data_IF_118961579359
#
_entry.id   IF_118961579359
#
_cell.length_a   1.000
_cell.length_b   1.000
_cell.length_c   1.000
_cell.angle_alpha   90.00
_cell.angle_beta   90.00
_cell.angle_gamma   90.00
#
_symmetry.space_group_name_H-M   'P 1'
#
loop_
_entity.id
_entity.type
_entity.pdbx_description
1 polymer ?
#
# COMPACT_ATOMS: atom_id res chain seq x y z
N UNK A 1 40.88 52.47 -27.44
CA UNK A 1 40.45 52.11 -26.38
C UNK A 1 38.93 50.92 -25.92
N UNK A 2 37.83 51.48 -27.14
CA UNK A 2 36.68 51.35 -27.08
C UNK A 2 36.20 49.85 -27.21
N UNK A 3 37.17 48.96 -28.23
CA UNK A 3 36.81 47.71 -28.75
C UNK A 3 36.99 46.89 -27.49
N UNK A 4 38.08 46.89 -26.48
CA UNK A 4 38.04 46.11 -25.50
C UNK A 4 36.84 45.79 -24.50
N UNK A 5 36.27 46.72 -24.52
CA UNK A 5 35.17 46.60 -23.40
C UNK A 5 34.38 46.08 -23.88
N UNK A 6 34.14 46.22 -25.26
CA UNK A 6 32.65 45.54 -25.63
C UNK A 6 32.77 43.83 -25.59
N UNK A 7 33.88 43.93 -25.69
CA UNK A 7 34.70 42.24 -25.99
C UNK A 7 34.22 41.39 -24.49
N UNK A 8 34.75 42.29 -23.32
CA UNK A 8 34.63 41.62 -22.04
C UNK A 8 33.20 41.88 -21.70
N UNK A 9 32.31 42.64 -22.16
CA UNK A 9 31.15 42.54 -21.26
C UNK A 9 30.44 41.06 -21.94
N UNK A 10 30.77 40.89 -23.39
CA UNK A 10 29.92 39.70 -24.22
C UNK A 10 30.03 38.76 -23.45
N UNK A 11 31.50 38.35 -23.29
CA UNK A 11 32.19 37.11 -22.66
C UNK A 11 31.17 36.70 -21.36
N UNK A 12 31.18 38.37 -20.58
CA UNK A 12 30.42 38.21 -19.17
C UNK A 12 29.03 37.23 -19.20
N UNK A 13 28.20 37.82 -20.22
CA UNK A 13 26.75 37.39 -20.60
C UNK A 13 27.29 36.34 -21.16
N UNK A 14 27.86 35.81 -21.80
CA UNK A 14 27.81 33.79 -21.78
C UNK A 14 27.90 33.34 -20.74
N UNK A 15 28.63 33.58 -19.92
CA UNK A 15 28.86 33.19 -18.52
C UNK A 15 27.92 33.16 -17.19
N UNK A 16 26.28 33.95 -17.82
CA UNK A 16 25.47 34.17 -17.05
C UNK A 16 24.94 32.95 -17.18
N UNK A 17 24.52 32.52 -19.00
CA UNK A 17 23.77 31.46 -19.21
C UNK A 17 24.51 30.09 -19.06
N UNK A 18 25.11 30.16 -18.69
CA UNK A 18 25.69 28.38 -18.42
C UNK A 18 25.59 27.64 -17.49
N UNK A 19 24.83 28.15 -16.13
CA UNK A 19 24.56 27.67 -15.45
C UNK A 19 23.18 27.16 -14.78
N UNK A 20 22.88 26.37 -16.11
CA UNK A 20 21.80 25.51 -15.49
C UNK A 20 22.57 24.29 -15.32
N UNK A 21 22.78 24.24 -13.64
CA UNK A 21 22.90 23.19 -13.00
C UNK A 21 22.04 22.06 -13.37
N UNK A 22 21.79 21.07 -14.35
CA UNK A 22 21.24 19.64 -13.93
C UNK A 22 21.10 19.04 -12.63
N UNK A 23 20.26 19.71 -12.06
CA UNK A 23 19.80 18.88 -10.84
C UNK A 23 19.23 17.89 -11.61
N UNK A 24 19.95 16.42 -11.78
CA UNK A 24 19.58 15.09 -11.27
C UNK A 24 18.57 15.17 -10.15
N UNK A 25 17.55 15.44 -10.59
CA UNK A 25 16.50 15.24 -9.34
C UNK A 25 16.25 13.35 -9.38
N UNK A 26 16.99 13.24 -8.77
CA UNK A 26 17.08 11.87 -8.03
C UNK A 26 15.24 11.56 -8.02
N UNK A 27 14.77 11.06 -8.91
CA UNK A 27 13.12 10.45 -9.00
C UNK A 27 13.53 9.66 -7.76
N UNK A 28 13.72 10.08 -6.52
CA UNK A 28 12.73 9.39 -5.61
C UNK A 28 11.34 8.56 -6.27
N UNK A 29 11.24 7.22 -5.99
CA UNK A 29 10.18 6.74 -6.22
C UNK A 29 9.20 6.82 -5.66
N UNK A 30 8.23 7.85 -5.69
CA UNK A 30 7.69 8.61 -5.22
C UNK A 30 6.17 7.39 -5.08
N UNK A 31 6.08 6.55 -5.48
CA UNK A 31 5.29 5.10 -5.43
C UNK A 31 5.75 4.55 -3.98
N UNK A 32 6.78 4.48 -3.31
CA UNK A 32 7.58 3.53 -2.62
C UNK A 32 7.40 5.04 -1.17
N UNK A 33 7.13 5.85 -1.09
CA UNK A 33 7.62 6.89 -0.06
C UNK A 33 6.16 6.01 0.84
N UNK A 34 6.40 6.06 2.53
CA UNK A 34 4.80 5.94 3.04
C UNK A 34 4.80 7.39 3.77
N UNK A 35 4.01 7.72 3.44
CA UNK A 35 3.05 8.77 3.99
C UNK A 35 2.39 8.93 5.47
N UNK A 36 2.80 8.95 6.19
CA UNK A 36 1.63 8.84 7.77
C UNK A 36 1.24 10.09 8.40
N UNK A 37 -0.10 9.78 7.87
CA UNK A 37 -0.85 10.88 8.68
C UNK A 37 -1.85 10.67 9.65
N UNK A 38 -1.63 11.21 10.94
CA UNK A 38 -2.11 10.30 11.95
C UNK A 38 -4.10 10.38 11.43
N UNK A 39 -4.80 9.46 12.49
CA UNK A 39 -6.27 9.84 12.41
C UNK A 39 -6.31 10.60 13.46
N UNK A 40 -8.00 11.53 13.29
CA UNK A 40 -7.76 12.75 13.93
C UNK A 40 -8.16 12.02 15.56
N UNK A 41 -8.95 10.65 15.78
CA UNK A 41 -9.66 9.93 16.34
C UNK A 41 -8.69 8.87 17.23
N UNK A 42 -7.99 8.22 16.59
CA UNK A 42 -6.83 7.42 17.01
C UNK A 42 -5.72 7.86 16.07
N UNK A 43 -4.64 8.54 16.82
CA UNK A 43 -3.71 8.68 16.61
C UNK A 43 -2.54 7.61 16.14
N UNK A 44 -3.15 6.07 16.38
CA UNK A 44 -1.82 5.25 16.34
C UNK A 44 -2.42 4.45 14.67
N UNK A 45 -3.82 4.82 14.29
CA UNK A 45 -3.97 4.53 12.88
C UNK A 45 -3.29 5.75 11.78
N UNK A 46 -3.39 5.24 10.64
CA UNK A 46 -3.62 6.37 9.81
C UNK A 46 -4.75 6.88 9.05
N UNK A 47 -4.59 8.20 8.98
CA UNK A 47 -6.22 8.65 8.66
C UNK A 47 -6.32 7.70 6.96
N UNK A 48 -7.90 7.81 6.68
CA UNK A 48 -8.25 7.13 5.62
C UNK A 48 -7.73 8.46 4.16
N UNK A 49 -6.92 7.78 3.54
CA UNK A 49 -6.68 9.07 2.41
C UNK A 49 -6.99 7.83 0.85
N UNK A 50 -6.86 8.82 -0.36
CA UNK A 50 -6.92 8.35 -1.46
C UNK A 50 -5.95 9.28 -2.06
N UNK A 51 -4.96 9.41 -1.60
CA UNK A 51 -3.63 10.24 -2.38
C UNK A 51 -2.38 9.02 -2.80
N UNK A 52 -2.12 7.73 -2.70
CA UNK A 52 -1.57 6.91 -2.40
C UNK A 52 0.11 6.87 -1.44
N UNK A 53 -0.66 7.01 -0.12
CA UNK A 53 0.53 7.61 0.46
C UNK A 53 1.40 6.16 0.93
N UNK A 54 1.01 4.88 0.54
CA UNK A 54 1.55 3.53 1.30
C UNK A 54 1.21 3.32 2.22
N UNK A 55 0.15 4.01 2.76
CA UNK A 55 -0.29 3.12 4.02
C UNK A 55 -1.24 2.57 4.56
N UNK A 56 -1.46 1.78 5.88
CA UNK A 56 -2.82 0.93 6.25
C UNK A 56 -2.86 0.78 7.50
N UNK A 57 -3.68 0.56 8.16
CA UNK A 57 -3.82 0.49 9.77
C UNK A 57 -5.37 -0.34 9.80
N UNK A 58 -5.01 -0.65 10.63
CA UNK A 58 -6.65 -1.50 11.76
C UNK A 58 -6.49 -2.11 13.27
N UNK A 59 -7.49 -2.03 13.87
CA UNK A 59 -7.21 -2.62 15.10
C UNK A 59 -7.21 -3.81 14.91
N UNK A 60 -6.92 -4.85 15.64
CA UNK A 60 -6.58 -6.05 15.66
C UNK A 60 -6.50 -6.60 17.23
N UNK A 61 -8.00 -6.91 17.58
CA UNK A 61 -8.22 -6.23 18.97
C UNK A 61 -8.20 -5.54 19.76
N UNK A 62 -7.39 -5.41 20.43
CA UNK A 62 -6.55 -4.40 21.68
C UNK A 62 -5.81 -3.80 20.96
N UNK A 63 -4.60 -4.41 20.06
CA UNK A 63 -3.58 -3.97 19.24
C UNK A 63 -3.64 -2.91 18.20
N UNK A 64 -2.65 -2.66 17.95
CA UNK A 64 -2.74 -1.90 16.30
C UNK A 64 -2.07 -2.91 15.25
N UNK A 65 -2.53 -3.27 13.92
CA UNK A 65 -2.11 -3.41 12.98
C UNK A 65 -1.50 -2.40 11.80
N UNK A 66 -0.69 -2.20 11.82
CA UNK A 66 -0.08 -0.94 11.03
C UNK A 66 0.93 -1.46 9.82
N UNK A 67 1.16 -0.63 8.65
CA UNK A 67 2.40 -0.71 7.91
C UNK A 67 3.37 -0.34 8.91
N UNK A 68 4.69 -0.97 8.43
CA UNK A 68 6.05 -1.00 8.83
C UNK A 68 7.38 0.01 7.61
N UNK A 69 7.61 0.77 8.26
CA UNK A 69 8.70 1.56 7.94
C UNK A 69 9.89 0.45 7.21
N UNK A 70 9.89 0.70 5.73
CA UNK A 70 11.09 -0.09 5.17
C UNK A 70 10.49 -1.48 4.46
N UNK A 71 9.37 -2.13 4.40
CA UNK A 71 8.57 -2.84 3.83
C UNK A 71 7.36 -2.27 3.07
N UNK A 72 7.72 -3.21 1.31
CA UNK A 72 6.93 -2.87 0.82
C UNK A 72 5.71 -3.37 1.28
N UNK A 73 4.20 -2.42 1.66
CA UNK A 73 3.20 -2.71 2.33
C UNK A 73 2.30 -3.47 1.93
N UNK A 74 2.10 -3.20 0.14
CA UNK A 74 1.19 -4.26 -0.19
C UNK A 74 1.53 -4.57 -1.47
N UNK A 75 1.48 -6.07 -1.43
CA UNK A 75 1.74 -6.71 -2.58
C UNK A 75 0.45 -7.48 -3.46
N UNK A 76 0.17 -7.54 -4.58
CA UNK A 76 -0.69 -7.76 -5.16
C UNK A 76 -0.26 -9.38 -6.51
N UNK A 77 -1.36 -9.84 -6.48
CA UNK A 77 -0.77 -11.18 -7.27
C UNK A 77 -2.08 -11.39 -7.97
N UNK A 78 -1.86 -11.55 -9.33
CA UNK A 78 -3.15 -12.25 -10.15
C UNK A 78 -3.17 -14.09 -10.31
N UNK A 79 -3.56 -14.93 -10.04
CA UNK A 79 -3.12 -15.97 -10.46
C UNK A 79 -4.65 -16.75 -10.63
N UNK A 80 -5.24 -17.48 -11.80
CA UNK A 80 -5.94 -18.45 -12.48
C UNK A 80 -7.31 -17.62 -11.76
N UNK A 81 -7.48 -16.62 -12.17
CA UNK A 81 -8.50 -15.88 -11.70
C UNK A 81 -8.99 -15.68 -10.49
N UNK A 82 -8.41 -15.53 -9.54
CA UNK A 82 -8.22 -14.99 -8.05
C UNK A 82 -7.19 -13.76 -8.46
N UNK A 83 -7.18 -12.97 -7.15
CA UNK A 83 -6.67 -11.97 -6.76
C UNK A 83 -5.97 -12.69 -5.51
N UNK A 84 -4.97 -12.46 -5.55
CA UNK A 84 -4.67 -12.21 -3.96
C UNK A 84 -3.50 -10.92 -3.80
N UNK A 85 -3.87 -10.30 -2.50
CA UNK A 85 -4.01 -9.00 -1.88
C UNK A 85 -2.97 -8.91 -1.07
N UNK A 86 -2.15 -8.71 0.09
CA UNK A 86 -1.30 -8.86 0.82
C UNK A 86 -1.09 -7.81 1.28
N UNK A 87 -1.03 -7.80 2.74
CA UNK A 87 -0.90 -6.55 3.72
C UNK A 87 0.43 -7.00 4.49
N UNK A 88 1.58 -6.36 4.78
CA UNK A 88 2.46 -7.04 5.50
C UNK A 88 3.01 -5.56 6.14
N UNK A 89 3.21 -5.96 7.79
CA UNK A 89 3.12 -5.17 8.29
C UNK A 89 3.60 -5.59 9.80
N UNK A 90 3.14 -4.68 10.69
CA UNK A 90 3.31 -4.95 12.47
C UNK A 90 2.40 -4.64 13.07
N UNK A 91 1.95 -5.52 14.46
CA UNK A 91 0.97 -5.42 15.02
C UNK A 91 1.93 -4.79 15.93
N UNK A 92 1.11 -3.70 16.50
CA UNK A 92 1.90 -2.72 17.61
C UNK A 92 0.91 -3.04 18.79
N UNK A 93 1.35 -3.43 20.18
CA UNK A 93 0.97 -3.75 21.09
C UNK A 93 0.48 -2.63 21.84
N UNK A 94 -0.63 -2.24 22.59
CA UNK A 94 -0.82 -1.42 23.46
C UNK A 94 -0.13 -1.70 24.78
N UNK A 95 0.58 -0.79 25.21
CA UNK A 95 1.38 -1.83 25.96
C UNK A 95 1.38 -2.13 26.79
N UNK A 96 1.31 -3.25 27.44
CA UNK A 96 1.45 -3.71 29.17
C UNK A 96 3.24 -3.41 29.51
N UNK A 97 3.08 -3.04 30.47
CA UNK A 97 4.23 -2.31 31.03
C UNK A 97 5.46 -3.08 31.28
N UNK A 98 5.15 -4.40 31.05
CA UNK A 98 5.99 -5.59 31.05
C UNK A 98 6.63 -6.24 30.21
N UNK A 99 5.83 -5.92 28.85
CA UNK A 99 6.32 -6.74 27.38
C UNK A 99 7.69 -5.81 26.79
N UNK A 100 8.44 -6.60 27.09
CA UNK A 100 9.98 -6.25 25.90
C UNK A 100 9.76 -6.21 24.33
N UNK A 101 8.54 -6.58 23.74
CA UNK A 101 8.33 -6.91 22.58
C UNK A 101 6.96 -6.99 22.10
N UNK A 102 7.41 -5.18 21.96
CA UNK A 102 5.87 -3.91 21.93
C UNK A 102 5.66 -4.36 19.86
N UNK A 103 6.32 -4.91 18.98
CA UNK A 103 6.32 -5.17 17.93
C UNK A 103 6.52 -6.58 17.73
N UNK A 104 5.61 -6.92 16.37
CA UNK A 104 5.97 -8.15 16.04
C UNK A 104 5.68 -8.11 14.52
N UNK A 105 5.98 -9.00 13.71
CA UNK A 105 5.52 -9.05 12.01
C UNK A 105 4.56 -9.26 12.40
N UNK A 106 3.67 -9.33 11.23
CA UNK A 106 2.21 -9.51 10.96
C UNK A 106 1.42 -9.45 9.35
N UNK A 107 1.18 -9.97 9.03
CA UNK A 107 0.54 -9.93 7.42
C UNK A 107 -0.58 -10.57 7.51
N UNK A 108 -1.73 -10.22 6.97
CA UNK A 108 -2.74 -10.49 6.68
C UNK A 108 -2.83 -10.89 4.36
N UNK A 109 -3.35 -11.96 4.34
CA UNK A 109 -3.58 -12.14 2.89
C UNK A 109 -5.15 -12.53 2.33
N UNK A 110 -5.51 -11.39 1.59
CA UNK A 110 -6.92 -12.03 1.37
C UNK A 110 -7.10 -12.22 -0.33
N UNK A 111 -7.71 -13.45 -0.62
CA UNK A 111 -7.53 -14.14 -1.62
C UNK A 111 -9.58 -14.02 -2.17
N UNK A 112 -9.40 -13.58 -3.58
CA UNK A 112 -11.06 -13.58 -4.05
C UNK A 112 -11.18 -13.78 -5.50
N UNK A 113 -12.24 -14.23 -5.70
CA UNK A 113 -12.21 -14.10 -7.74
C UNK A 113 -12.26 -12.99 -7.49
N UNK A 114 -11.39 -12.68 -9.04
CA UNK A 114 -11.69 -11.33 -10.09
C UNK A 114 -11.49 -11.93 -11.46
N UNK A 115 -12.51 -12.49 -12.22
CA UNK A 115 -11.57 -13.07 -13.19
C UNK A 115 -11.71 -12.13 -14.42
N UNK A 116 -12.15 -10.43 -13.95
CA UNK A 116 -11.93 -9.43 -14.97
C UNK A 116 -10.25 -8.97 -15.16
N UNK A 117 -9.22 -9.54 -14.17
CA UNK A 117 -8.54 -8.99 -14.17
C UNK A 117 -7.74 -9.47 -15.31
N UNK A 118 -6.88 -9.48 -16.35
CA UNK A 118 -6.12 -9.69 -16.74
C UNK A 118 -4.08 -9.11 -17.09
N UNK A 119 -4.65 -7.97 -16.63
CA UNK A 119 -3.27 -7.12 -16.52
C UNK A 119 -3.49 -6.00 -15.02
N UNK A 120 -2.42 -5.08 -15.33
CA UNK A 120 -2.03 -4.37 -14.51
C UNK A 120 -3.08 -3.31 -14.56
N UNK A 121 -3.05 -2.68 -15.55
CA UNK A 121 -4.20 -2.33 -16.24
C UNK A 121 -5.98 -1.97 -15.66
N UNK A 122 -5.86 -3.32 -15.66
CA UNK A 122 -7.22 -4.12 -14.66
C UNK A 122 -7.45 -4.00 -13.50
N UNK A 123 -6.55 -3.62 -12.41
CA UNK A 123 -6.75 -2.86 -11.61
C UNK A 123 -7.61 -1.49 -11.07
N UNK A 124 -7.84 -1.00 -12.06
CA UNK A 124 -8.81 0.11 -12.19
C UNK A 124 -10.39 -0.48 -11.68
N UNK A 125 -10.38 -1.53 -12.20
CA UNK A 125 -11.95 -2.38 -12.17
C UNK A 125 -12.23 -2.61 -11.05
N UNK A 126 -11.10 -2.66 -9.73
CA UNK A 126 -11.57 -2.38 -8.38
C UNK A 126 -12.46 -1.39 -7.95
N UNK A 127 -12.18 -0.21 -8.57
CA UNK A 127 -12.49 0.80 -8.19
C UNK A 127 -14.50 1.10 -7.67
N UNK A 128 -14.29 1.36 -6.71
CA UNK A 128 -16.01 1.06 -5.70
C UNK A 128 -16.14 -0.95 -5.95
N UNK A 129 -15.59 -1.51 -5.78
CA UNK A 129 -15.41 -2.58 -5.21
C UNK A 129 -15.55 -2.76 -3.97
N UNK A 130 -16.32 -4.25 -3.58
CA UNK A 130 -16.55 -4.72 -1.86
C UNK A 130 -16.83 -6.03 -2.54
N UNK A 131 -15.76 -6.66 -1.63
CA UNK A 131 -15.29 -8.00 -1.49
C UNK A 131 -16.05 -8.52 -0.53
N UNK A 132 -17.18 -9.37 -0.15
CA UNK A 132 -17.79 -10.21 0.80
C UNK A 132 -16.51 -11.39 1.20
N UNK A 133 -15.82 -11.52 2.35
CA UNK A 133 -14.94 -12.12 2.64
C UNK A 133 -15.54 -13.38 3.20
N UNK A 134 -16.72 -13.81 3.55
CA UNK A 134 -17.54 -15.09 3.50
C UNK A 134 -17.97 -15.60 2.49
N UNK A 135 -18.27 -15.27 1.21
CA UNK A 135 -18.16 -15.72 -0.49
C UNK A 135 -16.98 -16.84 -1.22
N UNK A 136 -18.24 -17.54 -1.89
CA UNK A 136 -17.34 -18.88 -1.81
C UNK A 136 -16.20 -18.37 -3.12
N UNK A 137 -15.12 -19.05 -2.40
CA UNK A 137 -13.73 -18.80 -3.30
C UNK A 137 -12.69 -17.69 -2.84
N UNK A 138 -13.74 -17.11 -1.92
CA UNK A 138 -12.59 -16.15 -0.87
C UNK A 138 -12.14 -17.12 0.01
N UNK A 139 -10.91 -16.51 0.58
CA UNK A 139 -9.78 -17.04 1.70
C UNK A 139 -9.17 -15.94 2.87
N UNK A 140 -9.03 -15.95 4.06
CA UNK A 140 -8.41 -14.46 4.50
C UNK A 140 -7.11 -16.30 5.06
N UNK A 141 -6.06 -15.39 5.19
CA UNK A 141 -5.01 -15.89 5.71
C UNK A 141 -4.34 -14.78 6.76
N UNK A 142 -3.99 -15.09 7.73
CA UNK A 142 -2.59 -14.27 8.76
C UNK A 142 -1.47 -14.93 9.52
N UNK A 143 -0.83 -14.42 9.15
CA UNK A 143 0.57 -14.94 9.94
C UNK A 143 1.02 -13.60 10.83
N UNK A 144 1.42 -14.04 12.22
CA UNK A 144 2.07 -13.62 13.60
C UNK A 144 3.10 -13.64 13.74
N UNK A 145 4.03 -12.92 14.18
CA UNK A 145 5.36 -12.80 14.26
C UNK A 145 6.37 -14.09 13.31
N UNK A 146 7.32 -14.68 13.92
CA UNK A 146 8.31 -15.86 12.93
C UNK A 146 7.44 -16.41 12.38
N UNK A 147 6.21 -17.04 12.61
CA UNK A 147 5.61 -17.94 12.23
C UNK A 147 6.65 -18.61 10.66
N UNK A 148 6.10 -20.15 10.33
CA UNK A 148 7.08 -20.41 9.06
C UNK A 148 5.72 -20.37 7.75
N UNK A 149 4.66 -20.52 8.44
CA UNK A 149 3.40 -20.06 7.70
C UNK A 149 2.34 -19.83 7.89
N UNK A 150 1.17 -18.81 6.84
CA UNK A 150 0.28 -18.27 7.45
C UNK A 150 -0.90 -19.53 7.69
N UNK A 151 -1.84 -19.11 8.71
CA UNK A 151 -3.10 -19.47 9.35
C UNK A 151 -4.36 -19.04 8.32
N UNK A 152 -4.79 -20.38 7.73
CA UNK A 152 -6.43 -19.92 7.19
C UNK A 152 -7.20 -19.11 8.29
N UNK A 153 -8.11 -18.33 8.26
CA UNK A 153 -8.91 -18.02 9.17
C UNK A 153 -10.25 -18.45 8.70
N UNK A 154 -10.96 -18.62 9.98
CA UNK A 154 -12.31 -19.42 9.63
C UNK A 154 -13.41 -17.85 9.87
N UNK A 155 -13.47 -17.05 8.70
CA UNK A 155 -14.29 -15.86 8.57
C UNK A 155 -15.81 -16.15 8.89
N UNK A 156 -15.88 -15.58 9.64
CA UNK A 156 -17.81 -15.69 9.95
C UNK A 156 -18.66 -14.13 9.64
N UNK A 157 -17.76 -12.97 9.61
CA UNK A 157 -18.00 -11.97 8.47
C UNK A 157 -17.02 -11.11 8.32
N UNK A 158 -16.89 -10.23 7.26
CA UNK A 158 -15.93 -10.16 6.33
C UNK A 158 -16.03 -8.64 5.37
N UNK A 159 -15.39 -7.82 5.06
CA UNK A 159 -15.49 -7.32 3.79
C UNK A 159 -13.86 -6.65 3.29
N UNK A 160 -13.71 -6.53 1.83
CA UNK A 160 -12.41 -5.89 1.67
C UNK A 160 -13.63 -4.99 0.35
N UNK A 161 -13.34 -3.88 0.81
CA UNK A 161 -14.09 -2.51 -0.18
C UNK A 161 -12.68 -1.66 -1.08
N UNK A 162 -12.72 -1.95 -1.85
CA UNK A 162 -11.66 -0.55 -2.75
C UNK A 162 -12.74 -0.12 -2.85
N UNK A 163 -12.71 1.23 -2.27
CA UNK A 163 -13.23 2.44 -2.35
C UNK A 163 -13.32 2.95 -3.82
N UNK A 164 -11.80 3.30 -3.70
CA UNK A 164 -11.23 4.52 -5.06
C UNK A 164 -9.99 3.33 -5.71
N UNK A 165 -10.12 3.04 -6.99
CA UNK A 165 -9.58 2.86 -7.97
C UNK A 165 -9.03 3.76 -9.00
N UNK A 166 -7.74 4.54 -9.05
CA UNK A 166 -7.30 5.75 -10.13
C UNK A 166 -6.21 5.58 -10.98
N UNK A 167 -5.77 6.28 -11.94
CA UNK A 167 -4.28 6.44 -12.44
C UNK A 167 -3.76 7.42 -11.57
N UNK A 168 -2.68 7.38 -11.00
CA UNK A 168 -1.39 7.54 -10.21
C UNK A 168 -0.13 8.67 -11.67
N UNK A 169 -0.75 9.49 -12.22
CA UNK A 169 -0.07 10.59 -12.94
C UNK A 169 0.92 11.82 -13.09
N UNK A 170 2.29 11.54 -12.88
CA UNK A 170 2.87 12.80 -13.04
C UNK A 170 3.31 13.15 -14.54
N UNK A 171 3.32 14.28 -14.77
CA UNK A 171 3.29 15.12 -15.95
C UNK A 171 2.53 14.50 -17.31
N UNK A 172 1.85 14.10 -17.34
CA UNK A 172 1.06 13.03 -17.97
C UNK A 172 1.34 11.48 -18.51
N UNK A 173 2.38 11.02 -17.37
CA UNK A 173 3.02 9.84 -17.35
C UNK A 173 2.34 9.34 -16.04
N UNK A 174 1.78 7.96 -16.64
CA UNK A 174 1.47 7.15 -16.02
C UNK A 174 2.51 6.12 -14.71
N UNK A 175 2.31 6.59 -13.75
CA UNK A 175 3.36 5.96 -12.76
C UNK A 175 2.80 4.76 -11.74
N UNK A 176 1.75 4.87 -11.75
CA UNK A 176 1.01 3.80 -10.74
C UNK A 176 -0.90 3.99 -10.68
N UNK A 177 -1.17 2.95 -10.05
CA UNK A 177 -2.28 2.72 -9.60
C UNK A 177 -3.01 3.34 -8.16
N UNK A 178 -3.65 4.13 -7.81
CA UNK A 178 -3.71 4.49 -6.44
C UNK A 178 -4.78 3.74 -6.03
N UNK A 179 -4.99 3.01 -4.90
CA UNK A 179 -5.86 1.73 -4.56
C UNK A 179 -6.21 2.40 -2.85
N UNK A 180 -7.17 2.62 -2.66
CA UNK A 180 -7.90 2.83 -1.34
C UNK A 180 -9.36 2.38 -1.01
N UNK A 181 -8.88 2.37 0.48
CA UNK A 181 -10.34 1.17 0.76
C UNK A 181 -10.48 1.14 2.82
N UNK A 182 -11.92 0.31 2.38
CA UNK A 182 -11.23 0.03 4.03
C UNK A 182 -11.74 -1.70 3.92
N UNK A 183 -11.39 -2.45 5.58
CA UNK A 183 -11.50 -3.88 5.61
C UNK A 183 -11.94 -3.89 7.30
N UNK A 184 -12.71 -4.92 7.17
CA UNK A 184 -12.98 -5.49 8.38
C UNK A 184 -13.44 -7.33 8.46
N UNK A 185 -12.72 -7.66 9.64
CA UNK A 185 -12.70 -9.66 9.32
C UNK A 185 -12.76 -10.10 10.60
N UNK A 186 -14.26 -10.75 11.16
CA UNK A 186 -14.42 -11.28 12.28
C UNK A 186 -14.34 -12.88 11.57
N UNK A 187 -13.91 -13.60 12.31
CA UNK A 187 -13.31 -15.19 12.68
C UNK A 187 -13.45 -15.78 13.78
N UNK A 188 -13.50 -17.03 13.79
CA UNK A 188 -13.14 -17.29 14.70
C UNK A 188 -12.07 -18.40 15.15
N UNK A 189 -11.75 -18.23 16.70
CA UNK A 189 -10.28 -18.87 17.13
C UNK A 189 -10.88 -19.33 18.65
N UNK A 190 -10.82 -21.13 18.08
CA UNK A 190 -11.19 -22.26 18.91
C UNK A 190 -12.55 -21.48 18.98
N UNK A 191 -13.40 -21.50 20.57
CA UNK A 191 -14.82 -21.00 20.85
C UNK A 191 -14.83 -19.53 20.78
N UNK A 192 -14.05 -18.55 20.56
CA UNK A 192 -14.23 -16.83 20.84
C UNK A 192 -13.83 -16.62 19.46
N UNK A 193 -14.72 -15.43 19.19
CA UNK A 193 -14.66 -14.97 17.70
C UNK A 193 -13.63 -13.76 18.03
N UNK A 194 -12.39 -13.29 17.25
CA UNK A 194 -11.61 -12.63 16.56
C UNK A 194 -11.68 -11.79 16.20
N UNK A 195 -11.76 -9.93 16.38
CA UNK A 195 -12.29 -9.26 14.76
C UNK A 195 -10.85 -8.18 15.13
N UNK A 196 -10.68 -7.87 13.40
CA UNK A 196 -10.13 -7.36 13.26
C UNK A 196 -10.94 -5.97 11.88
N UNK A 197 -11.08 -4.40 12.77
CA UNK A 197 -12.21 -3.43 12.43
C UNK A 197 -10.96 -2.77 12.34
N UNK A 198 -11.70 -1.36 11.99
CA UNK A 198 -11.53 0.13 11.07
C UNK A 198 -10.20 -0.15 10.53
N UNK A 199 -10.13 -1.27 9.59
CA UNK A 199 -9.38 -1.28 8.90
C UNK A 199 -9.35 -0.18 7.67
N UNK A 200 -8.18 0.19 7.06
CA UNK A 200 -8.29 1.81 6.19
C UNK A 200 -6.77 1.25 5.43
N UNK A 201 -6.79 1.43 3.96
CA UNK A 201 -5.37 1.76 3.33
C UNK A 201 -5.77 2.65 2.53
N UNK A 202 -4.48 2.84 1.61
CA UNK A 202 -3.84 3.83 0.52
C UNK A 202 -2.51 3.35 -0.01
N UNK A 203 -2.68 3.12 -0.91
CA UNK A 203 -1.22 2.64 -1.63
C UNK A 203 -1.38 3.45 -3.09
N UNK A 204 -0.06 3.97 -3.09
CA UNK A 204 0.54 3.18 -4.80
C UNK A 204 1.09 2.09 -5.32
N UNK A 205 0.10 1.76 -5.97
CA UNK A 205 0.27 0.30 -6.86
C UNK A 205 1.21 0.50 -8.16
N UNK A 206 2.89 -0.11 -8.31
CA UNK A 206 3.43 0.56 -9.59
C UNK A 206 3.58 -1.07 -10.07
N UNK A 207 3.96 -1.01 -11.58
CA UNK A 207 3.94 -2.59 -11.98
C UNK A 207 4.88 -3.89 -11.18
N UNK A 208 5.59 -2.98 -10.57
CA UNK A 208 7.12 -4.00 -9.54
C UNK A 208 6.27 -4.66 -8.31
N UNK A 209 5.07 -4.04 -8.17
CA UNK A 209 4.01 -4.56 -6.97
C UNK A 209 3.00 -5.39 -7.55
N UNK A 210 2.80 -6.09 -8.29
CA UNK A 210 1.97 -7.01 -9.15
C UNK A 210 2.34 -7.15 -10.18
N UNK A 211 2.08 -8.82 -9.56
CA UNK A 211 2.67 -9.80 -10.25
C UNK A 211 1.58 -10.71 -11.14
N UNK A 212 1.43 -10.60 -12.36
CA UNK A 212 0.01 -11.57 -13.16
C UNK A 212 1.09 -13.05 -13.64
N UNK A 213 0.51 -13.87 -13.11
CA UNK A 213 0.55 -15.28 -13.24
C UNK A 213 -0.22 -15.85 -14.35
N UNK A 214 0.25 -15.96 -15.78
CA UNK A 214 -0.45 -16.80 -16.50
C UNK A 214 -1.04 -18.02 -16.28
N UNK A 215 -2.34 -18.27 -16.79
CA UNK A 215 -2.79 -19.62 -16.59
C UNK A 215 -1.77 -20.43 -17.31
N UNK A 216 -1.35 -21.36 -17.30
CA UNK A 216 -0.52 -22.57 -18.55
C UNK A 216 -1.32 -22.47 -19.41
N UNK A 217 -0.59 -22.26 -20.75
CA UNK A 217 -2.17 -23.09 -22.03
C UNK A 217 -2.30 -23.97 -21.97
#
# INVERSE_FOLDING_TARGET
MKAGYLFLSLVAIICFFGSCSRHSVVTHDITEEIIFIADESDHNLPAYTESGYNTFGALFEKDYFVVNKGITPLKMQYHQGKMLVVFDGVRKRTADFYSSNLYAPMTIYFTFPFDECKSYEDLLKLHNTKINLTATGCEVKMKIGEASSATTLDVVEGELFFRRAQNLNIDDNRIGVILSGTFFVKFKTGSEYTVIKNGRFDFSINQNYFTYISPNP
#
